data_IF_504692119572
#
_entry.id   IF_504692119572
#
_cell.length_a   1.000
_cell.length_b   1.000
_cell.length_c   1.000
_cell.angle_alpha   90.00
_cell.angle_beta   90.00
_cell.angle_gamma   90.00
#
_symmetry.space_group_name_H-M   'P 1'
#
loop_
_entity.id
_entity.type
_entity.pdbx_description
1 polymer ?
#
# COMPACT_ATOMS: atom_id res chain seq x y z
N UNK A 1 -58.64 -24.59 -49.34
CA UNK A 1 -57.28 -24.56 -49.67
C UNK A 1 -56.49 -22.83 -48.89
N UNK A 2 -55.74 -22.89 -47.53
CA UNK A 2 -55.22 -22.29 -47.51
C UNK A 2 -53.82 -22.26 -46.99
N UNK A 3 -52.83 -21.41 -48.07
CA UNK A 3 -51.23 -21.13 -47.59
C UNK A 3 -51.17 -19.59 -47.83
N UNK A 4 -50.24 -18.84 -46.82
CA UNK A 4 -49.13 -19.49 -45.73
C UNK A 4 -49.19 -18.28 -45.16
N UNK A 5 -48.74 -18.96 -43.33
CA UNK A 5 -48.62 -18.24 -42.52
C UNK A 5 -47.02 -17.67 -42.51
N UNK A 6 -46.49 -16.37 -42.44
CA UNK A 6 -45.35 -16.29 -42.40
C UNK A 6 -45.24 -15.97 -41.22
N UNK A 7 -43.84 -16.91 -40.89
CA UNK A 7 -42.89 -17.20 -39.88
C UNK A 7 -41.76 -15.57 -39.40
N UNK A 8 -41.72 -15.24 -38.47
CA UNK A 8 -40.40 -14.44 -38.18
C UNK A 8 -39.39 -14.95 -38.28
N UNK A 9 -38.41 -14.60 -38.58
CA UNK A 9 -36.95 -15.23 -38.35
C UNK A 9 -36.43 -14.40 -37.13
N UNK A 10 -35.66 -16.10 -36.08
CA UNK A 10 -35.00 -15.48 -35.00
C UNK A 10 -33.67 -15.11 -35.32
N UNK A 11 -33.38 -14.08 -35.98
CA UNK A 11 -31.85 -13.50 -35.97
C UNK A 11 -31.36 -13.15 -34.65
N UNK A 12 -31.05 -13.34 -34.03
CA UNK A 12 -29.91 -13.20 -32.61
C UNK A 12 -29.18 -12.14 -32.79
N UNK A 13 -28.42 -11.31 -32.14
CA UNK A 13 -28.05 -9.72 -32.35
C UNK A 13 -26.60 -9.94 -32.70
N UNK A 14 -26.26 -9.75 -33.82
CA UNK A 14 -25.20 -9.75 -34.85
C UNK A 14 -23.80 -9.68 -34.02
N UNK A 15 -22.83 -10.11 -34.43
CA UNK A 15 -21.40 -9.76 -33.64
C UNK A 15 -20.90 -8.07 -33.96
N UNK A 16 -21.64 -7.37 -34.50
CA UNK A 16 -21.38 -6.49 -34.85
C UNK A 16 -22.11 -5.42 -33.72
N UNK A 17 -23.10 -5.84 -32.95
CA UNK A 17 -24.07 -4.87 -32.53
C UNK A 17 -23.27 -5.03 -30.74
N UNK A 18 -22.77 -6.58 -30.84
CA UNK A 18 -21.88 -6.66 -30.01
C UNK A 18 -20.78 -5.99 -29.38
N UNK A 19 -19.83 -5.76 -30.39
CA UNK A 19 -18.81 -5.23 -30.30
C UNK A 19 -19.10 -3.41 -30.27
N UNK A 20 -20.48 -3.01 -30.86
CA UNK A 20 -20.94 -1.60 -30.78
C UNK A 20 -21.42 -1.22 -29.38
N UNK A 21 -22.02 -2.46 -28.71
CA UNK A 21 -22.38 -2.27 -27.02
C UNK A 21 -20.94 -2.34 -26.36
N UNK A 22 -20.34 -3.22 -26.69
CA UNK A 22 -19.01 -3.45 -25.84
C UNK A 22 -18.23 -1.91 -25.89
N UNK A 23 -18.01 -1.48 -27.12
CA UNK A 23 -17.19 -0.17 -27.65
C UNK A 23 -17.97 0.92 -26.39
N UNK A 24 -19.28 1.10 -26.62
CA UNK A 24 -19.79 2.15 -25.67
C UNK A 24 -19.78 1.75 -24.32
N UNK A 25 -19.65 0.37 -23.92
CA UNK A 25 -19.65 0.82 -22.14
C UNK A 25 -18.08 0.62 -22.41
N UNK A 26 -17.15 0.06 -22.71
CA UNK A 26 -15.94 0.27 -22.89
C UNK A 26 -15.32 1.73 -22.72
N UNK A 27 -16.23 2.73 -23.92
CA UNK A 27 -16.00 3.93 -23.42
C UNK A 27 -16.55 4.83 -22.18
N UNK A 28 -17.73 4.65 -22.10
CA UNK A 28 -18.42 5.32 -21.06
C UNK A 28 -17.92 4.92 -19.72
N UNK A 29 -17.72 4.02 -19.17
CA UNK A 29 -17.75 3.13 -17.68
C UNK A 29 -16.29 3.10 -17.39
N UNK A 30 -15.89 1.75 -18.28
CA UNK A 30 -14.54 1.12 -17.68
C UNK A 30 -13.33 1.62 -17.97
N UNK A 31 -13.41 2.11 -19.25
CA UNK A 31 -11.95 3.14 -19.68
C UNK A 31 -11.45 3.87 -18.82
N UNK A 32 -12.93 5.14 -18.42
CA UNK A 32 -12.70 6.28 -18.01
C UNK A 32 -12.56 6.21 -16.46
N UNK A 33 -12.64 5.25 -15.31
CA UNK A 33 -13.05 5.43 -14.08
C UNK A 33 -11.87 4.70 -14.09
N UNK A 34 -11.13 3.84 -14.75
CA UNK A 34 -9.90 2.95 -14.38
C UNK A 34 -8.51 3.66 -14.42
N UNK A 35 -8.68 4.37 -16.15
CA UNK A 35 -7.87 5.54 -16.15
C UNK A 35 -7.59 6.44 -15.37
N UNK A 36 -8.71 6.92 -15.20
CA UNK A 36 -9.19 8.38 -13.92
C UNK A 36 -7.85 7.74 -12.59
N UNK A 37 -8.26 5.82 -12.01
CA UNK A 37 -7.69 5.23 -10.80
C UNK A 37 -6.16 5.10 -11.29
N UNK A 38 -5.96 4.65 -11.93
CA UNK A 38 -4.45 4.70 -12.83
C UNK A 38 -3.58 5.92 -12.74
N UNK A 39 -4.19 6.76 -13.18
CA UNK A 39 -3.80 8.43 -13.10
C UNK A 39 -3.80 9.05 -11.52
N UNK A 40 -4.57 8.40 -11.18
CA UNK A 40 -4.89 8.91 -9.29
C UNK A 40 -3.70 9.25 -8.77
N UNK A 41 -2.44 8.32 -8.94
CA UNK A 41 -0.99 8.74 -8.24
C UNK A 41 -0.71 10.05 -8.69
N UNK A 42 -0.56 10.41 -9.75
CA UNK A 42 -0.50 11.96 -10.43
C UNK A 42 -1.06 13.06 -9.53
N UNK A 43 -2.12 12.89 -9.46
CA UNK A 43 -2.46 14.28 -8.46
C UNK A 43 -2.40 13.77 -6.71
N UNK A 44 -2.92 12.75 -6.82
CA UNK A 44 -2.11 12.51 -5.17
C UNK A 44 -1.04 12.97 -4.58
N UNK A 45 -0.07 12.62 -5.77
CA UNK A 45 1.28 13.32 -5.58
C UNK A 45 1.38 14.71 -6.35
N UNK A 46 0.93 15.24 -6.55
CA UNK A 46 0.99 16.56 -7.52
C UNK A 46 0.02 17.86 -5.77
N UNK A 47 -0.82 17.08 -5.10
CA UNK A 47 -1.60 17.85 -3.92
C UNK A 47 -0.91 17.29 -2.60
N UNK A 48 0.40 16.29 -2.46
CA UNK A 48 0.76 15.94 -1.58
C UNK A 48 -0.13 15.64 -0.22
N UNK A 49 -1.23 14.52 -0.96
CA UNK A 49 -2.09 14.04 0.02
C UNK A 49 -1.33 12.99 0.71
N UNK A 50 -0.16 12.17 0.38
CA UNK A 50 0.32 11.39 0.56
C UNK A 50 1.42 11.91 1.21
N UNK A 51 2.37 12.09 2.49
CA UNK A 51 3.34 12.73 2.88
C UNK A 51 4.38 11.50 2.10
N UNK A 52 5.41 12.15 1.00
CA UNK A 52 6.70 11.59 0.67
C UNK A 52 7.49 12.28 0.38
N UNK A 53 8.93 11.52 0.55
CA UNK A 53 10.35 12.90 0.38
C UNK A 53 10.55 12.99 -0.88
N UNK A 54 10.59 14.54 -0.97
CA UNK A 54 10.83 14.92 -2.24
C UNK A 54 11.64 14.25 -3.34
N UNK A 55 12.80 13.52 -3.19
CA UNK A 55 13.39 13.13 -3.90
C UNK A 55 13.21 11.65 -4.28
N UNK A 56 11.65 10.97 -3.97
CA UNK A 56 11.04 9.94 -4.31
C UNK A 56 9.95 10.29 -4.91
N UNK A 57 9.24 11.30 -4.62
CA UNK A 57 7.75 11.85 -4.85
C UNK A 57 8.11 11.76 -7.09
N UNK A 58 8.54 11.80 -7.32
CA UNK A 58 9.01 11.82 -8.90
C UNK A 58 8.60 10.09 -9.44
N UNK A 59 9.99 9.55 -9.14
CA UNK A 59 9.76 8.37 -9.34
C UNK A 59 8.76 7.09 -8.72
N UNK A 60 8.18 7.64 -7.84
CA UNK A 60 6.95 7.05 -7.33
C UNK A 60 5.59 7.08 -7.85
N UNK A 61 5.30 8.11 -8.64
CA UNK A 61 4.74 8.49 -9.42
C UNK A 61 4.48 7.92 -10.94
N UNK A 62 5.46 7.82 -11.32
CA UNK A 62 5.92 7.21 -12.19
C UNK A 62 5.92 6.17 -12.16
N UNK A 63 6.40 5.44 -11.63
CA UNK A 63 6.34 4.15 -11.34
C UNK A 63 4.90 3.18 -11.08
N UNK A 64 4.12 4.06 -10.26
CA UNK A 64 2.92 3.79 -9.84
C UNK A 64 1.84 3.62 -10.91
N UNK A 65 1.90 4.66 -11.59
CA UNK A 65 1.12 4.74 -12.48
C UNK A 65 1.46 3.82 -14.26
N UNK A 66 2.74 3.24 -14.05
CA UNK A 66 3.21 2.39 -14.94
C UNK A 66 2.47 1.27 -14.39
N UNK A 67 2.47 0.56 -13.37
CA UNK A 67 2.49 -0.78 -12.35
C UNK A 67 1.17 -0.51 -12.46
N UNK A 68 -0.12 0.46 -12.50
CA UNK A 68 -1.38 0.47 -12.68
C UNK A 68 -1.83 0.13 -13.89
N UNK A 69 -1.04 0.68 -15.02
CA UNK A 69 -1.56 0.38 -16.31
C UNK A 69 -1.43 -1.06 -16.77
N UNK A 70 0.19 -1.54 -16.44
CA UNK A 70 0.77 -2.68 -16.93
C UNK A 70 -0.61 -3.91 -15.87
N UNK A 71 -1.18 -3.81 -14.90
CA UNK A 71 -2.08 -4.28 -13.88
C UNK A 71 -3.46 -4.58 -14.79
N UNK A 72 -3.81 -3.33 -15.06
CA UNK A 72 -4.97 -2.92 -16.07
C UNK A 72 -4.63 -3.96 -17.27
N UNK A 73 -3.79 -3.67 -18.37
CA UNK A 73 -3.51 -4.83 -19.31
C UNK A 73 -3.62 -5.93 -19.22
N UNK A 74 -2.93 -6.44 -17.68
CA UNK A 74 -2.79 -7.81 -17.58
C UNK A 74 -4.42 -8.55 -17.45
N UNK A 75 -4.87 -7.93 -16.35
CA UNK A 75 -6.20 -8.38 -16.23
C UNK A 75 -7.07 -8.26 -16.93
N UNK A 76 -7.30 -7.36 -18.03
CA UNK A 76 -7.88 -7.77 -19.65
C UNK A 76 -7.71 -8.75 -20.29
N UNK A 77 -5.86 -8.95 -20.49
CA UNK A 77 -5.43 -9.69 -21.04
C UNK A 77 -5.64 -11.42 -20.42
N UNK A 78 -6.09 -11.52 -19.51
CA UNK A 78 -6.71 -12.76 -18.84
C UNK A 78 -8.11 -12.93 -18.74
N UNK A 79 -8.68 -12.12 -19.13
CA UNK A 79 -10.22 -11.73 -19.15
C UNK A 79 -11.24 -13.09 -19.28
N UNK A 80 -10.30 -13.52 -20.44
CA UNK A 80 -11.13 -14.89 -21.12
C UNK A 80 -11.07 -16.08 -19.80
N UNK A 81 -9.82 -16.45 -19.26
CA UNK A 81 -9.87 -17.30 -19.00
C UNK A 81 -10.60 -17.02 -17.05
N UNK A 82 -10.14 -15.32 -16.98
CA UNK A 82 -11.57 -15.42 -15.68
C UNK A 82 -12.33 -15.30 -15.37
N UNK A 83 -13.21 -14.86 -16.62
CA UNK A 83 -14.67 -15.60 -17.21
C UNK A 83 -15.43 -16.88 -17.37
N UNK A 84 -14.37 -17.72 -18.13
CA UNK A 84 -14.14 -19.23 -17.92
C UNK A 84 -14.00 -19.97 -16.35
N UNK A 85 -13.32 -19.14 -15.33
CA UNK A 85 -13.95 -19.64 -13.79
C UNK A 85 -15.00 -19.15 -13.33
N UNK A 86 -15.58 -17.64 -13.61
CA UNK A 86 -16.92 -16.96 -12.74
C UNK A 86 -17.91 -17.65 -13.06
N UNK A 87 -17.98 -17.60 -14.67
CA UNK A 87 -19.26 -18.75 -15.13
C UNK A 87 -19.34 -20.27 -15.54
N UNK A 88 -18.36 -20.83 -15.31
CA UNK A 88 -18.60 -22.37 -15.64
C UNK A 88 -19.35 -23.01 -14.98
N UNK A 89 -20.32 -22.62 -14.13
CA UNK A 89 -21.45 -23.15 -13.54
C UNK A 89 -22.85 -22.73 -14.32
N UNK A 90 -22.81 -21.57 -14.90
CA UNK A 90 -23.96 -21.34 -15.45
C UNK A 90 -24.25 -21.86 -16.66
N UNK A 91 -23.37 -22.70 -17.57
CA UNK A 91 -23.47 -23.56 -18.62
C UNK A 91 -23.37 -23.02 -19.88
N UNK A 92 -24.05 -21.06 -19.52
CA UNK A 92 -24.12 -20.48 -21.00
C UNK A 92 -22.70 -20.36 -21.61
N UNK A 93 -20.95 -20.33 -20.85
CA UNK A 93 -20.10 -20.18 -21.64
C UNK A 93 -19.28 -21.66 -21.66
N UNK A 94 -19.21 -21.52 -23.61
CA UNK A 94 -18.50 -22.39 -23.81
C UNK A 94 -17.09 -22.44 -23.30
N UNK A 95 -16.99 -23.40 -22.51
CA UNK A 95 -15.50 -24.31 -22.16
C UNK A 95 -14.46 -24.35 -23.37
N UNK A 96 -13.66 -23.39 -23.43
CA UNK A 96 -12.66 -23.99 -24.34
C UNK A 96 -11.09 -24.40 -22.89
N UNK A 97 -10.97 -25.24 -23.46
CA UNK A 97 -9.33 -26.03 -22.85
C UNK A 97 -9.66 -27.42 -21.63
N UNK A 98 -9.65 -28.72 -21.71
CA UNK A 98 -8.89 -30.07 -21.22
C UNK A 98 -8.93 -29.60 -20.28
N UNK A 99 -7.99 -28.32 -19.49
CA UNK A 99 -7.58 -28.68 -17.92
C UNK A 99 -8.10 -28.52 -17.09
N UNK A 100 -9.80 -27.97 -17.15
CA UNK A 100 -10.36 -27.74 -15.76
C UNK A 100 -11.05 -29.26 -15.38
N UNK A 101 -11.29 -30.03 -16.61
CA UNK A 101 -11.79 -31.59 -16.05
C UNK A 101 -11.49 -32.53 -15.24
N UNK A 102 -9.82 -32.36 -14.46
CA UNK A 102 -9.83 -33.01 -13.38
C UNK A 102 -9.63 -32.41 -12.08
N UNK A 103 -10.06 -30.77 -12.29
CA UNK A 103 -10.04 -29.97 -11.01
C UNK A 103 -10.98 -30.64 -9.78
N UNK A 104 -10.93 -30.85 -8.77
CA UNK A 104 -11.89 -31.22 -8.17
C UNK A 104 -12.91 -30.28 -7.73
N UNK A 105 -14.27 -31.15 -7.65
CA UNK A 105 -15.39 -29.63 -6.89
C UNK A 105 -15.22 -28.55 -6.27
N UNK A 106 -14.50 -29.10 -5.11
CA UNK A 106 -14.24 -28.49 -4.21
C UNK A 106 -13.65 -27.00 -4.40
N UNK A 107 -12.56 -27.52 -5.22
CA UNK A 107 -10.87 -26.71 -5.69
C UNK A 107 -12.63 -25.50 -6.70
N UNK A 108 -13.25 -25.85 -7.14
CA UNK A 108 -14.08 -25.28 -8.28
C UNK A 108 -14.68 -24.27 -6.84
N UNK A 109 -15.60 -24.67 -5.98
CA UNK A 109 -16.32 -23.82 -5.29
C UNK A 109 -15.24 -22.92 -4.28
N UNK A 110 -14.23 -23.52 -4.11
CA UNK A 110 -13.19 -22.52 -3.17
C UNK A 110 -12.38 -21.37 -4.27
N UNK A 111 -12.43 -21.71 -5.19
CA UNK A 111 -12.10 -20.70 -6.04
C UNK A 111 -12.85 -19.42 -6.87
N UNK A 112 -14.33 -20.45 -7.29
CA UNK A 112 -16.11 -18.98 -6.74
C UNK A 112 -15.50 -18.19 -5.86
N UNK A 113 -15.43 -18.91 -4.30
CA UNK A 113 -15.77 -18.05 -3.46
C UNK A 113 -14.41 -17.08 -3.40
N UNK A 114 -13.34 -17.51 -4.00
CA UNK A 114 -12.34 -16.43 -3.94
C UNK A 114 -12.31 -15.86 -4.73
N UNK A 115 -12.41 -15.66 -6.07
CA UNK A 115 -12.61 -14.94 -6.82
C UNK A 115 -13.89 -12.96 -6.46
N UNK A 116 -15.12 -13.99 -6.13
CA UNK A 116 -16.17 -12.84 -5.33
C UNK A 116 -15.71 -12.16 -4.24
N UNK A 117 -14.48 -12.89 -3.17
CA UNK A 117 -14.35 -11.89 -2.49
C UNK A 117 -12.60 -11.21 -2.61
N UNK A 118 -11.91 -11.48 -3.21
CA UNK A 118 -10.44 -11.16 -4.24
C UNK A 118 -10.48 -9.71 -4.38
N UNK A 119 -11.70 -8.89 -4.96
CA UNK A 119 -11.88 -7.32 -4.40
C UNK A 119 -11.53 -7.16 -3.17
N UNK A 120 -12.91 -7.74 -2.28
CA UNK A 120 -12.99 -6.61 -1.21
C UNK A 120 -11.20 -7.24 -0.74
N UNK A 121 -10.57 -8.68 -0.46
CA UNK A 121 -9.53 -8.73 -0.40
C UNK A 121 -8.14 -7.72 -0.58
N UNK A 122 -8.53 -7.00 -1.89
CA UNK A 122 -7.64 -6.60 -2.15
C UNK A 122 -7.77 -4.70 -2.04
N UNK A 123 -9.09 -4.32 -1.88
CA UNK A 123 -9.44 -3.14 -0.71
C UNK A 123 -9.24 -3.45 1.07
N UNK A 124 -9.02 -4.23 1.64
CA UNK A 124 -8.76 -4.81 2.85
C UNK A 124 -7.19 -4.54 2.70
N UNK A 125 -6.46 -4.83 1.54
CA UNK A 125 -4.70 -5.21 1.33
C UNK A 125 -4.42 -3.59 1.62
N UNK A 126 -4.92 -2.96 0.56
CA UNK A 126 -5.30 -1.25 0.08
C UNK A 126 -4.92 -0.79 1.61
N UNK A 127 -5.99 -0.40 2.22
CA UNK A 127 -6.09 -0.22 3.37
C UNK A 127 -4.73 -0.29 4.54
N UNK A 128 -4.66 -1.83 4.60
CA UNK A 128 -3.88 -2.04 5.25
C UNK A 128 -2.78 -1.80 5.20
N UNK A 129 -1.96 -1.75 3.78
CA UNK A 129 -1.35 -1.29 3.19
C UNK A 129 -0.93 0.33 3.12
N UNK A 130 -1.74 1.50 3.20
CA UNK A 130 -1.78 2.32 3.54
C UNK A 130 -1.58 2.55 5.17
N UNK A 131 -1.68 2.02 6.14
CA UNK A 131 -1.37 2.36 7.48
C UNK A 131 -0.19 1.88 8.13
N UNK A 132 0.77 0.83 6.90
CA UNK A 132 1.72 0.23 7.43
C UNK A 132 2.83 1.19 6.58
N UNK A 133 2.20 2.14 5.63
CA UNK A 133 3.13 3.19 5.02
C UNK A 133 3.21 4.06 5.98
N UNK A 134 2.00 4.22 6.51
CA UNK A 134 1.96 5.74 6.98
C UNK A 134 2.67 5.36 8.59
N UNK A 135 2.82 4.13 8.90
CA UNK A 135 3.96 3.81 10.22
C UNK A 135 5.35 3.99 10.20
N UNK A 136 5.45 3.40 8.91
CA UNK A 136 6.82 3.20 8.36
C UNK A 136 7.42 4.69 8.01
N UNK A 137 6.56 5.40 7.68
CA UNK A 137 7.02 6.84 7.26
C UNK A 137 7.18 7.58 8.01
N UNK A 138 6.29 7.97 9.00
CA UNK A 138 6.71 8.09 10.90
C UNK A 138 8.07 7.54 11.42
N UNK A 139 8.18 6.47 11.34
CA UNK A 139 10.14 6.10 11.89
C UNK A 139 10.56 6.25 10.42
N UNK A 140 10.71 6.56 9.20
CA UNK A 140 11.54 6.93 8.15
C UNK A 140 12.19 8.39 8.67
N UNK A 141 10.83 9.28 8.86
CA UNK A 141 10.93 10.65 9.28
C UNK A 141 12.15 10.99 10.40
N UNK A 142 11.53 10.04 11.33
CA UNK A 142 12.65 10.09 12.71
C UNK A 142 13.80 9.67 12.66
N UNK A 143 13.66 8.90 11.82
CA UNK A 143 15.60 8.29 11.52
C UNK A 143 16.23 9.68 10.56
N UNK A 144 15.29 9.98 9.76
CA UNK A 144 16.36 11.48 8.64
C UNK A 144 16.22 12.10 10.26
N UNK A 145 15.45 12.66 10.90
CA UNK A 145 15.76 13.97 11.84
C UNK A 145 16.67 13.66 11.92
N UNK A 146 17.22 12.17 13.47
CA UNK A 146 18.30 11.62 14.11
C UNK A 146 19.30 12.35 13.28
N UNK A 147 19.57 11.83 11.92
CA UNK A 147 20.53 11.20 11.10
C UNK A 147 20.75 13.00 10.75
N UNK A 148 20.34 14.21 10.35
CA UNK A 148 20.22 15.43 10.31
C UNK A 148 20.79 16.37 11.43
N UNK A 149 20.00 15.99 12.35
CA UNK A 149 20.82 16.42 14.01
C UNK A 149 22.36 16.03 14.06
N UNK A 150 22.29 14.28 14.02
CA UNK A 150 23.88 14.12 14.84
C UNK A 150 25.09 14.67 13.37
N UNK A 151 24.61 14.89 11.95
CA UNK A 151 25.54 15.67 11.18
C UNK A 151 26.02 17.07 11.46
N UNK A 152 25.14 17.56 11.93
CA UNK A 152 24.77 19.14 12.49
C UNK A 152 25.50 19.47 13.99
N UNK A 153 25.44 18.42 14.93
CA UNK A 153 26.41 18.53 16.22
C UNK A 153 27.72 18.67 15.83
N UNK A 154 28.16 17.43 14.93
CA UNK A 154 30.15 17.77 14.77
C UNK A 154 30.25 16.79 15.76
N UNK A 155 30.12 16.36 16.90
CA UNK A 155 30.68 15.78 18.24
C UNK A 155 31.34 14.37 17.69
N UNK A 156 31.93 14.26 18.61
CA UNK A 156 32.85 12.53 18.42
C UNK A 156 31.82 11.62 18.79
N UNK A 157 30.52 11.44 19.78
CA UNK A 157 29.51 10.93 20.43
C UNK A 157 28.37 10.79 18.99
N UNK A 158 27.75 12.55 18.84
CA UNK A 158 27.08 12.25 17.64
C UNK A 158 27.14 11.27 16.09
N UNK A 159 28.87 11.66 16.16
CA UNK A 159 29.25 11.24 14.66
C UNK A 159 28.95 9.61 14.36
N UNK A 160 29.61 9.10 16.29
CA UNK A 160 29.23 7.46 16.44
C UNK A 160 28.10 6.73 16.12
N UNK A 161 27.27 7.61 17.01
CA UNK A 161 25.68 7.27 16.83
C UNK A 161 25.03 7.16 15.05
N UNK A 162 25.99 8.43 13.98
CA UNK A 162 25.32 8.35 13.06
C UNK A 162 25.97 7.14 12.15
N UNK A 163 27.15 6.64 12.50
CA UNK A 163 27.55 5.60 12.14
C UNK A 163 26.74 4.27 12.27
N UNK A 164 26.25 4.43 13.86
CA UNK A 164 25.32 2.82 13.60
C UNK A 164 24.12 3.16 13.19
N UNK A 165 23.46 4.20 13.49
CA UNK A 165 22.49 4.18 12.66
C UNK A 165 22.23 3.77 10.90
N UNK A 166 23.62 4.28 10.44
CA UNK A 166 23.70 3.38 9.18
C UNK A 166 23.84 1.97 9.27
N UNK A 167 24.62 2.00 10.53
CA UNK A 167 24.76 0.32 10.28
C UNK A 167 23.60 -0.75 10.66
N UNK A 168 22.94 -0.43 11.80
CA UNK A 168 21.93 -1.04 12.43
C UNK A 168 20.82 -1.68 11.46
N UNK A 169 19.90 -2.82 12.14
CA UNK A 169 18.91 -3.38 11.64
C UNK A 169 17.84 -2.22 11.99
N UNK A 170 16.33 -2.06 11.24
CA UNK A 170 14.86 -1.53 11.18
C UNK A 170 14.85 -0.96 12.99
N UNK A 171 14.37 -2.17 13.63
CA UNK A 171 13.94 -1.93 15.27
C UNK A 171 15.51 -1.05 15.85
N UNK A 172 16.96 -1.58 15.76
CA UNK A 172 17.51 -0.99 16.45
C UNK A 172 17.33 0.86 15.84
N UNK A 173 17.62 0.67 14.21
CA UNK A 173 17.64 2.15 14.07
C UNK A 173 16.54 3.27 14.34
N UNK A 174 15.10 2.81 14.52
CA UNK A 174 14.33 3.58 15.10
C UNK A 174 14.35 3.93 16.59
N UNK A 175 15.09 2.56 17.42
CA UNK A 175 15.81 3.24 18.78
C UNK A 175 16.44 4.28 18.78
N UNK A 176 18.11 4.27 18.40
CA UNK A 176 18.54 4.95 17.95
C UNK A 176 18.19 6.25 17.89
N UNK A 177 17.50 6.42 17.21
CA UNK A 177 17.15 7.67 16.46
C UNK A 177 16.60 8.49 17.31
N UNK A 178 15.05 7.61 18.15
CA UNK A 178 14.70 8.45 19.00
C UNK A 178 15.71 8.97 20.56
N UNK A 179 16.59 8.39 20.93
CA UNK A 179 17.51 8.48 21.65
C UNK A 179 18.13 9.64 21.34
N UNK A 180 18.72 10.18 20.27
CA UNK A 180 19.36 11.08 19.60
C UNK A 180 18.48 12.34 19.86
N UNK A 181 17.43 12.30 19.40
CA UNK A 181 16.32 13.43 19.22
C UNK A 181 16.16 13.49 20.72
N UNK A 182 15.72 12.67 21.73
CA UNK A 182 15.09 13.02 22.63
C UNK A 182 16.52 13.96 23.72
N UNK A 183 18.00 13.21 23.57
CA UNK A 183 18.96 13.49 24.24
C UNK A 183 19.30 15.17 23.52
N UNK A 184 18.73 15.20 22.13
CA UNK A 184 19.54 16.73 21.60
C UNK A 184 17.79 17.86 22.26
N UNK A 185 16.99 17.05 22.28
CA UNK A 185 15.97 18.42 23.23
C UNK A 185 16.50 18.58 24.75
N UNK A 186 16.94 17.35 25.76
CA UNK A 186 17.22 17.62 26.90
C UNK A 186 18.54 18.17 26.66
N UNK A 187 19.31 18.35 26.07
CA UNK A 187 20.87 18.52 25.89
C UNK A 187 20.30 20.51 25.60
N UNK A 188 19.54 20.80 24.37
CA UNK A 188 19.35 21.87 24.86
C UNK A 188 18.38 23.00 26.12
N UNK A 189 17.68 22.05 26.51
CA UNK A 189 16.91 22.49 27.60
C UNK A 189 18.05 22.82 28.86
N UNK A 190 19.04 22.03 29.44
CA UNK A 190 20.23 22.12 30.11
C UNK A 190 21.00 23.28 29.85
N UNK A 191 20.95 23.24 28.61
CA UNK A 191 22.45 24.11 28.37
C UNK A 191 21.85 25.71 28.32
N UNK A 192 20.71 25.92 28.15
CA UNK A 192 19.83 26.92 28.32
C UNK A 192 19.84 27.81 29.99
N UNK A 193 19.64 26.91 30.43
CA UNK A 193 18.55 27.30 31.91
C UNK A 193 19.64 27.41 32.81
N UNK A 194 21.40 26.77 33.00
CA UNK A 194 22.37 27.33 33.23
C UNK A 194 23.15 28.29 33.00
N UNK A 195 23.43 29.26 34.39
CA UNK A 195 23.84 30.71 33.99
C UNK A 195 25.86 30.64 34.13
N UNK A 196 26.29 29.23 33.85
CA UNK A 196 27.68 28.65 34.03
C UNK A 196 27.75 27.40 33.65
N UNK A 197 27.52 27.68 32.14
CA UNK A 197 27.52 26.94 30.44
C UNK A 197 28.46 25.97 30.15
N UNK A 198 29.74 26.49 31.02
CA UNK A 198 31.13 25.52 31.10
C UNK A 198 31.33 24.45 31.84
N UNK A 199 30.57 24.07 33.34
CA UNK A 199 30.45 23.38 34.00
C UNK A 199 29.28 22.45 33.55
N UNK A 200 28.28 23.02 32.97
CA UNK A 200 27.45 22.04 32.29
C UNK A 200 27.12 21.04 31.32
N UNK A 201 28.18 21.75 30.75
CA UNK A 201 28.95 20.90 29.60
C UNK A 201 29.55 19.91 29.96
N UNK A 202 30.62 20.03 31.17
CA UNK A 202 31.62 18.62 31.39
C UNK A 202 30.32 17.85 32.27
N UNK A 203 29.69 18.33 33.33
CA UNK A 203 28.52 17.19 34.02
C UNK A 203 27.65 16.88 33.09
N UNK A 204 27.19 16.94 31.73
CA UNK A 204 26.79 16.66 30.70
C UNK A 204 27.52 15.25 29.85
N UNK A 205 28.43 15.85 29.31
CA UNK A 205 29.23 15.28 28.88
C UNK A 205 29.35 13.67 29.86
N UNK A 206 29.84 13.88 31.14
CA UNK A 206 30.05 12.59 32.22
C UNK A 206 28.82 12.08 32.28
N UNK A 207 27.63 12.81 32.33
CA UNK A 207 26.67 11.90 32.49
C UNK A 207 25.64 11.12 31.54
N UNK A 208 26.07 11.62 29.87
CA UNK A 208 26.20 10.91 28.89
C UNK A 208 26.97 9.52 28.67
N UNK A 209 28.42 10.04 29.13
CA UNK A 209 29.27 8.77 28.55
C UNK A 209 29.17 7.37 29.51
N UNK A 210 28.48 8.03 30.88
CA UNK A 210 27.71 6.83 32.26
C UNK A 210 26.63 5.80 31.86
N UNK A 211 25.81 6.80 30.83
CA UNK A 211 24.11 6.25 30.48
C UNK A 211 24.53 5.22 28.88
N UNK A 212 25.27 5.60 28.17
CA UNK A 212 25.92 5.01 26.89
C UNK A 212 27.07 3.82 27.35
N UNK A 213 27.61 3.71 28.06
CA UNK A 213 28.44 2.55 28.13
C UNK A 213 28.17 1.39 28.56
N UNK A 214 27.32 1.11 28.89
CA UNK A 214 26.07 -0.16 29.03
C UNK A 214 25.89 -0.70 27.72
N UNK A 215 25.61 0.04 27.02
CA UNK A 215 24.41 0.15 25.79
C UNK A 215 25.23 -1.22 24.84
N UNK A 216 25.04 -1.77 24.49
CA UNK A 216 25.28 -3.33 23.41
C UNK A 216 24.98 -3.03 22.09
N UNK A 217 25.25 -2.02 21.65
CA UNK A 217 25.00 -1.75 19.99
C UNK A 217 26.00 -0.85 19.48
N UNK A 218 26.59 -1.14 18.50
CA UNK A 218 27.44 0.10 17.42
C UNK A 218 29.19 0.43 18.45
N UNK A 219 29.44 1.13 18.30
CA UNK A 219 30.58 1.69 18.11
C UNK A 219 30.49 3.14 19.22
N UNK A 220 29.26 3.69 19.34
CA UNK A 220 29.02 4.64 20.63
C UNK A 220 29.10 4.54 22.20
N UNK A 221 28.90 3.26 22.42
CA UNK A 221 29.46 2.95 23.56
C UNK A 221 30.74 2.58 23.97
N UNK A 222 31.24 2.16 23.06
CA UNK A 222 32.88 2.05 22.99
C UNK A 222 33.31 3.60 23.40
N UNK A 223 32.90 4.44 22.62
CA UNK A 223 33.69 5.34 22.57
C UNK A 223 32.75 6.57 23.96
N UNK A 224 31.44 6.37 24.43
CA UNK A 224 31.41 6.99 26.09
C UNK A 224 31.85 6.22 27.20
N UNK A 225 32.64 5.01 26.57
CA UNK A 225 33.25 4.07 27.57
C UNK A 225 35.00 4.61 27.95
N UNK A 226 35.48 4.56 26.62
CA UNK A 226 36.97 5.58 26.48
C UNK A 226 36.61 6.74 27.15
N UNK A 227 35.82 7.78 26.70
CA UNK A 227 35.76 8.76 27.21
C UNK A 227 35.51 9.09 28.92
N UNK A 228 35.10 7.92 29.14
CA UNK A 228 34.33 8.03 31.22
C UNK A 228 36.00 7.47 31.44
N UNK A 229 36.51 6.64 30.83
CA UNK A 229 38.03 6.03 31.39
C UNK A 229 39.10 7.26 31.37
N UNK A 230 39.10 8.36 30.05
CA UNK A 230 39.65 9.81 30.09
C UNK A 230 39.55 10.65 30.94
N UNK A 231 37.70 11.12 31.31
CA UNK A 231 37.65 12.31 31.52
C UNK A 231 37.85 11.97 33.25
N UNK A 232 37.98 10.61 33.62
CA UNK A 232 38.55 10.61 35.24
C UNK A 232 39.92 10.85 35.55
N UNK A 233 40.68 10.97 34.78
CA UNK A 233 41.81 11.43 34.76
C UNK A 233 42.33 12.32 35.53
N UNK A 234 42.56 13.20 36.19
CA UNK A 234 43.17 14.48 37.06
C UNK A 234 43.77 14.98 35.65
N UNK A 235 42.75 15.84 34.72
CA UNK A 235 43.35 16.65 34.12
C UNK A 235 42.90 18.11 34.21
N UNK A 236 43.75 19.19 33.94
CA UNK A 236 43.82 20.90 34.34
C UNK A 236 42.36 21.08 33.61
N UNK A 237 41.44 22.01 34.26
CA UNK A 237 40.32 22.45 33.93
C UNK A 237 39.73 22.66 32.32
N UNK A 238 40.88 23.59 31.82
CA UNK A 238 40.83 23.92 30.46
C UNK A 238 40.68 22.52 29.42
N UNK A 239 41.66 21.93 30.04
CA UNK A 239 41.67 20.65 28.80
C UNK A 239 40.54 19.37 28.86
N UNK A 240 39.55 19.33 30.01
CA UNK A 240 38.58 18.87 30.37
C UNK A 240 37.20 19.44 29.87
N UNK A 241 36.99 21.07 29.33
CA UNK A 241 36.38 21.44 28.70
C UNK A 241 36.47 21.86 27.47
N UNK A 242 37.92 21.58 26.66
CA UNK A 242 37.61 21.48 25.46
C UNK A 242 37.35 19.71 25.03
N UNK A 243 37.56 18.86 26.11
CA UNK A 243 37.60 17.32 25.75
C UNK A 243 36.12 17.19 25.87
N UNK A 244 35.45 17.89 26.42
CA UNK A 244 33.84 17.82 26.81
C UNK A 244 32.84 18.14 25.87
N UNK A 245 33.43 19.48 24.74
CA UNK A 245 32.63 20.11 24.07
C UNK A 245 33.45 19.15 22.46
N UNK A 246 33.90 18.75 22.27
CA UNK A 246 35.00 17.50 21.42
C UNK A 246 33.99 16.53 21.65
N UNK A 247 33.39 15.77 22.98
CA UNK A 247 32.59 14.48 22.95
C UNK A 247 30.95 14.80 22.63
N UNK A 248 30.35 15.82 23.28
CA UNK A 248 29.19 16.21 23.13
C UNK A 248 28.83 17.06 21.63
N UNK A 249 29.90 17.69 20.84
CA UNK A 249 29.59 18.98 19.98
C UNK A 249 28.96 20.18 20.13
N UNK A 250 28.69 20.66 19.10
CA UNK A 250 27.55 21.69 19.48
C UNK A 250 26.05 21.46 19.46
N UNK A 251 25.46 22.08 20.55
CA UNK A 251 23.87 21.81 20.46
C UNK A 251 23.24 22.33 18.73
N UNK A 252 22.78 21.10 18.44
CA UNK A 252 21.94 21.18 16.80
C UNK A 252 20.41 21.49 17.67
N UNK A 253 20.10 22.52 16.31
CA UNK A 253 18.27 22.43 16.73
C UNK A 253 18.14 21.39 15.80
N UNK A 254 17.09 21.13 16.26
CA UNK A 254 15.91 19.48 15.89
C UNK A 254 15.61 19.88 14.22
N UNK A 255 15.68 19.54 13.13
CA UNK A 255 15.44 19.90 12.04
C UNK A 255 14.12 20.18 12.12
N UNK A 256 13.50 20.79 10.99
CA UNK A 256 11.68 20.75 11.19
C UNK A 256 11.30 19.70 10.11
N UNK A 257 10.04 19.38 10.22
CA UNK A 257 9.54 18.05 9.51
C UNK A 257 9.47 18.55 7.57
N UNK A 258 9.47 19.54 7.61
CA UNK A 258 9.58 20.34 6.11
C UNK A 258 11.11 20.02 5.72
N UNK A 259 12.45 20.64 6.62
CA UNK A 259 13.56 20.52 6.08
C UNK A 259 13.84 19.19 5.70
N UNK A 260 13.38 17.96 6.92
CA UNK A 260 14.05 16.80 6.50
C UNK A 260 13.22 16.21 5.02
N UNK A 261 12.25 16.73 4.68
CA UNK A 261 11.53 16.00 3.54
C UNK A 261 12.09 16.44 2.14
N UNK A 262 12.82 17.64 2.43
CA UNK A 262 13.70 17.59 1.26
C UNK A 262 15.28 17.51 1.51
N UNK A 263 14.96 16.04 2.16
CA UNK A 263 16.82 15.65 2.06
C UNK A 263 16.82 14.12 1.40
N UNK A 264 18.01 14.21 0.64
CA UNK A 264 18.12 13.11 -0.17
C UNK A 264 18.06 11.57 -0.24
N UNK A 265 18.60 12.03 1.22
CA UNK A 265 18.64 10.44 1.99
C UNK A 265 17.71 10.02 2.64
N UNK A 266 16.50 8.95 2.08
CA UNK A 266 15.48 8.75 2.43
C UNK A 266 16.01 7.23 3.31
N UNK A 267 15.34 6.83 4.21
CA UNK A 267 15.69 5.79 5.20
C UNK A 267 14.42 4.72 4.69
N UNK A 268 14.86 3.91 4.78
CA UNK A 268 13.73 2.27 4.73
C UNK A 268 13.53 2.45 2.64
N UNK A 269 13.71 3.66 1.92
CA UNK A 269 13.04 3.89 0.68
C UNK A 269 12.75 2.75 -0.29
N UNK A 270 13.16 1.57 -0.05
CA UNK A 270 12.89 0.11 -0.77
C UNK A 270 11.73 -0.22 -0.05
N UNK A 271 11.28 -0.09 1.42
CA UNK A 271 9.73 -0.60 1.84
C UNK A 271 9.00 0.65 1.91
N UNK A 272 9.76 1.81 2.06
CA UNK A 272 8.44 2.30 1.43
C UNK A 272 7.30 2.42 -0.32
N UNK A 273 8.46 2.51 -0.63
CA UNK A 273 8.35 2.30 -2.32
C UNK A 273 7.15 1.20 -2.20
N UNK A 274 7.33 0.21 -2.04
CA UNK A 274 6.86 -1.24 -1.70
C UNK A 274 5.51 -1.04 -0.86
N UNK A 275 5.12 -0.51 0.09
CA UNK A 275 4.12 -0.07 0.38
C UNK A 275 2.99 0.96 0.24
N UNK A 276 3.66 2.01 -0.98
CA UNK A 276 2.99 2.84 -1.73
C UNK A 276 2.40 2.08 -2.88
N UNK A 277 3.24 1.79 -3.53
CA UNK A 277 2.24 0.55 -4.87
C UNK A 277 1.55 -0.25 -4.41
N UNK A 278 1.94 -0.85 -3.22
CA UNK A 278 1.14 -1.87 -3.10
C UNK A 278 -0.73 -1.14 -2.66
N UNK A 279 -0.66 0.25 -2.37
CA UNK A 279 -2.10 0.51 -2.03
C UNK A 279 -2.85 1.05 -2.99
N UNK A 280 -1.88 1.81 -4.30
CA UNK A 280 -2.98 1.82 -5.23
C UNK A 280 -2.74 0.62 -6.99
N UNK A 281 -1.76 -0.58 -6.45
CA UNK A 281 -2.02 -1.50 -7.45
C UNK A 281 -3.13 -2.36 -6.99
N UNK A 282 -3.36 -2.28 -5.29
CA UNK A 282 -4.11 -3.43 -5.12
C UNK A 282 -5.89 -2.70 -5.05
N UNK A 283 -5.54 -1.57 -5.05
CA UNK A 283 -6.86 -0.61 -5.21
C UNK A 283 -7.75 -0.48 -6.47
N UNK A 284 -6.72 -0.76 -7.48
CA UNK A 284 -7.02 -0.28 -8.73
C UNK A 284 -7.04 -1.56 -9.24
N UNK A 285 -6.62 -3.30 -8.83
CA UNK A 285 -6.93 -4.50 -9.44
C UNK A 285 -8.63 -4.72 -8.82
N UNK A 286 -8.58 -4.48 -7.31
CA UNK A 286 -9.87 -4.58 -6.95
C UNK A 286 -11.21 -3.97 -7.93
N UNK A 287 -10.60 -2.54 -8.59
CA UNK A 287 -11.77 -1.89 -8.79
C UNK A 287 -12.67 -2.60 -10.60
N UNK A 288 -10.70 -3.08 -11.21
CA UNK A 288 -11.00 -3.57 -12.44
C UNK A 288 -11.61 -5.14 -12.15
N UNK A 289 -11.67 -5.87 -11.06
CA UNK A 289 -11.62 -7.10 -11.09
C UNK A 289 -13.76 -6.97 -10.91
N UNK A 290 -13.84 -6.04 -10.21
CA UNK A 290 -15.74 -5.29 -9.71
C UNK A 290 -16.21 -5.12 -11.25
N UNK A 291 -15.50 -4.29 -12.11
CA UNK A 291 -15.78 -3.78 -13.44
C UNK A 291 -15.99 -4.99 -14.42
N UNK A 292 -15.18 -5.83 -14.16
CA UNK A 292 -14.58 -7.01 -15.41
C UNK A 292 -15.73 -8.11 -14.93
N UNK A 293 -15.88 -8.46 -13.64
CA UNK A 293 -17.15 -9.07 -13.48
C UNK A 293 -18.36 -9.09 -14.06
N UNK A 294 -18.95 -7.32 -13.33
CA UNK A 294 -19.92 -6.73 -14.27
C UNK A 294 -20.12 -6.70 -16.08
N UNK A 295 -18.79 -6.32 -16.08
CA UNK A 295 -18.87 -6.97 -17.86
C UNK A 295 -18.78 -8.13 -18.06
N UNK A 296 -18.06 -8.92 -18.09
CA UNK A 296 -18.79 -10.34 -18.01
C UNK A 296 -20.10 -11.31 -18.00
N UNK A 297 -20.57 -10.67 -16.92
CA UNK A 297 -21.96 -10.58 -16.54
C UNK A 297 -22.89 -9.66 -17.70
N UNK A 298 -23.13 -9.23 -18.30
CA UNK A 298 -23.46 -8.17 -19.38
C UNK A 298 -23.17 -8.99 -20.44
N UNK A 299 -22.09 -9.52 -20.97
CA UNK A 299 -21.34 -10.17 -22.23
C UNK A 299 -22.18 -11.75 -22.33
N UNK A 300 -22.50 -12.06 -20.95
CA UNK A 300 -22.86 -13.64 -20.62
C UNK A 300 -24.81 -13.28 -20.80
N UNK A 301 -25.42 -12.55 -21.04
CA UNK A 301 -26.89 -12.13 -20.20
C UNK A 301 -27.39 -13.01 -19.48
N UNK A 302 -26.40 -12.83 -18.23
CA UNK A 302 -26.78 -13.49 -16.82
C UNK A 302 -27.53 -12.33 -15.89
N UNK A 303 -28.97 -12.46 -15.84
CA UNK A 303 -29.28 -11.91 -14.94
C UNK A 303 -28.46 -11.81 -13.00
N UNK A 304 -28.52 -10.74 -12.28
CA UNK A 304 -28.45 -11.02 -10.57
C UNK A 304 -29.08 -11.81 -9.66
N UNK A 305 -30.07 -12.13 -10.10
CA UNK A 305 -31.09 -13.17 -9.84
C UNK A 305 -31.23 -14.73 -10.16
N UNK A 306 -30.71 -15.27 -11.55
CA UNK A 306 -29.59 -16.24 -12.05
C UNK A 306 -28.54 -16.89 -11.05
N UNK A 307 -27.93 -15.52 -11.16
CA UNK A 307 -26.75 -15.35 -9.85
C UNK A 307 -26.75 -16.22 -8.52
N UNK A 308 -28.09 -15.55 -7.96
CA UNK A 308 -28.30 -16.19 -6.35
C UNK A 308 -29.47 -17.52 -6.83
N UNK A 309 -29.53 -18.02 -7.80
CA UNK A 309 -30.27 -19.37 -7.83
C UNK A 309 -31.64 -19.32 -7.65
N UNK A 310 -32.17 -18.15 -7.69
CA UNK A 310 -33.68 -17.82 -7.79
C UNK A 310 -34.04 -18.01 -9.17
N UNK A 311 -34.83 -18.93 -9.71
CA UNK A 311 -34.73 -19.34 -10.93
C UNK A 311 -36.22 -18.72 -11.04
N UNK A 312 -36.11 -17.60 -11.65
CA UNK A 312 -37.93 -17.43 -11.89
C UNK A 312 -39.47 -18.33 -12.38
N UNK A 313 -40.17 -18.85 -12.01
CA UNK A 313 -40.92 -20.46 -11.81
C UNK A 313 -41.21 -19.71 -13.21
N UNK A 314 -41.39 -21.31 -13.88
CA UNK A 314 -41.77 -20.76 -15.17
C UNK A 314 -43.53 -20.86 -15.00
N UNK A 315 -43.66 -19.61 -16.00
CA UNK A 315 -45.13 -19.63 -16.51
C UNK A 315 -45.42 -20.89 -16.84
N UNK A 316 -46.06 -21.96 -16.12
CA UNK A 316 -47.03 -22.95 -17.07
C UNK A 316 -48.01 -22.45 -17.03
N UNK A 317 -49.04 -22.79 -18.31
CA UNK A 317 -50.00 -22.39 -18.74
C UNK A 317 -50.63 -23.18 -18.21
N UNK A 318 -51.48 -22.76 -17.20
CA UNK A 318 -53.03 -23.28 -16.28
C UNK A 318 -54.17 -22.73 -17.53
N UNK A 319 -54.17 -23.86 -18.41
CA UNK A 319 -55.59 -23.54 -18.83
C UNK A 319 -56.51 -24.43 -19.45
N UNK A 320 -57.36 -25.15 -19.52
CA UNK A 320 -57.97 -25.75 -20.30
C UNK A 320 -57.76 -26.91 -20.25
N UNK A 321 -57.84 -28.25 -19.61
CA UNK A 321 -58.67 -29.55 -19.75
C UNK A 321 -59.43 -29.73 -18.17
N UNK A 322 -60.82 -30.44 -18.94
CA UNK A 322 -61.77 -31.21 -18.43
C UNK A 322 -62.98 -30.30 -17.75
N UNK A 323 -64.08 -30.33 -18.33
CA UNK A 323 -65.48 -30.14 -17.64
C UNK A 323 -66.02 -30.81 -18.33
N UNK A 324 -66.43 -32.54 -18.63
CA UNK A 324 -67.50 -33.17 -19.55
C UNK A 324 -68.30 -33.88 -18.06
N UNK A 325 -69.47 -32.64 -18.28
CA UNK A 325 -70.84 -33.60 -17.62
C UNK A 325 -72.35 -33.20 -18.64
N UNK A 326 -72.21 -34.35 -19.11
CA UNK A 326 -73.82 -34.09 -19.74
C UNK A 326 -74.62 -35.07 -18.82
N UNK A 327 -76.12 -34.68 -18.57
CA UNK A 327 -76.91 -35.49 -19.22
C UNK A 327 -78.56 -34.20 -19.15
N UNK A 328 -79.62 -34.91 -20.21
CA UNK A 328 -80.46 -35.37 -20.37
C UNK A 328 -81.63 -34.06 -21.22
N UNK A 329 -81.89 -34.44 -22.45
CA UNK A 329 -83.20 -34.58 -23.20
C UNK A 329 -84.74 -34.21 -22.46
N UNK A 330 -85.47 -33.84 -23.30
CA UNK A 330 -86.13 -34.37 -24.15
C UNK A 330 -86.18 -33.06 -25.34
#
# INVERSE_FOLDING_TARGET
MPAASATPSLDGPTQASRVKGFAAFFKSYMSVWSLVVAALPIPVGAFKLIPTFESQRSYLSVYTSLFCFLSLGFIFFERHRLGGYLFASTGKWKRSNLFIRNFPEFMFNLTRGFVNWLPLACILLSVNAAFRYQALFDDALLVAQAQATAEQQQGILPSAFAVDLRGADFATQVKIANVILFEDRASLAALTAVENRTQAIISEAKDKAIRYQDWKWGSAPEIAAAYSRQSMLSAPEGARIASAEKFVGVAAKVPTFDDVLKTKAVPFGNRLMLWYLTIFVAAETAFILMALKEYLQDLAHISDLSLMGLAMPEHSPAGAAGSAESPDQP
#
